data_IF_892325785057
#
_entry.id   IF_892325785057
#
_cell.length_a   1.000
_cell.length_b   1.000
_cell.length_c   1.000
_cell.angle_alpha   90.00
_cell.angle_beta   90.00
_cell.angle_gamma   90.00
#
_symmetry.space_group_name_H-M   'P 1'
#
loop_
_entity.id
_entity.type
_entity.pdbx_description
1 polymer ?
#
# COMPACT_ATOMS: atom_id res chain seq x y z
N UNK A 1 14.27 -14.52 -6.26
CA UNK A 1 12.83 -14.16 -6.88
C UNK A 1 11.93 -13.92 -6.11
N UNK A 2 11.09 -13.08 -6.68
CA UNK A 2 10.34 -12.47 -5.16
C UNK A 2 8.92 -13.30 -5.45
N UNK A 3 8.66 -13.29 -3.86
CA UNK A 3 7.65 -14.42 -3.39
C UNK A 3 5.90 -13.47 -4.07
N UNK A 4 5.24 -13.96 -4.79
CA UNK A 4 3.90 -14.08 -4.74
C UNK A 4 3.51 -13.27 -3.46
N UNK A 5 3.28 -11.99 -3.57
CA UNK A 5 2.06 -11.22 -2.38
C UNK A 5 0.85 -11.21 -2.69
N UNK A 6 0.30 -10.91 -1.88
CA UNK A 6 -1.36 -10.65 -2.14
C UNK A 6 -1.86 -9.17 -1.75
N UNK A 7 -2.69 -8.56 -2.95
CA UNK A 7 -2.19 -6.91 -2.87
C UNK A 7 -2.95 -6.47 -1.40
N UNK A 8 -2.60 -5.49 -0.87
CA UNK A 8 -2.66 -5.12 0.15
C UNK A 8 -4.40 -5.27 0.75
N UNK A 9 -4.90 -4.11 -0.26
CA UNK A 9 -6.03 -3.88 -0.47
C UNK A 9 -7.13 -5.41 -0.19
N UNK A 10 -6.45 -5.97 -1.19
CA UNK A 10 -7.57 -7.34 -0.87
C UNK A 10 -7.08 -8.25 0.46
N UNK A 11 -6.24 -8.20 1.15
CA UNK A 11 -5.67 -9.08 2.47
C UNK A 11 -6.48 -8.29 3.36
N UNK A 12 -6.32 -7.24 3.15
CA UNK A 12 -7.14 -6.06 4.44
C UNK A 12 -8.64 -6.14 4.29
N UNK A 13 -9.01 -6.56 3.24
CA UNK A 13 -10.97 -6.09 2.89
C UNK A 13 -11.14 -7.77 3.53
N UNK A 14 -10.46 -8.69 2.86
CA UNK A 14 -11.06 -10.11 3.00
C UNK A 14 -10.54 -10.55 4.09
N UNK A 15 -9.83 -10.30 4.66
CA UNK A 15 -8.97 -10.91 6.48
C UNK A 15 -8.22 -12.30 5.39
N UNK A 16 -7.43 -12.02 4.78
CA UNK A 16 -6.50 -13.21 4.50
C UNK A 16 -5.25 -12.50 4.06
N UNK A 17 -4.53 -13.37 4.88
CA UNK A 17 -2.66 -12.76 4.49
C UNK A 17 -2.04 -14.14 3.85
N UNK A 18 -0.82 -13.82 2.77
CA UNK A 18 -0.08 -14.64 2.91
C UNK A 18 1.58 -14.80 3.62
N UNK A 19 1.54 -15.32 5.01
CA UNK A 19 2.87 -15.21 5.92
C UNK A 19 4.09 -15.58 5.12
N UNK A 20 4.08 -16.92 3.86
CA UNK A 20 5.11 -17.27 3.14
C UNK A 20 4.35 -18.66 2.33
N UNK A 21 5.43 -19.11 1.66
CA UNK A 21 5.72 -20.46 1.24
C UNK A 21 6.91 -20.86 0.40
N UNK A 22 6.53 -22.36 0.26
CA UNK A 22 7.10 -23.13 -1.29
C UNK A 22 6.22 -22.53 -2.40
N UNK A 23 7.15 -23.82 -3.77
CA UNK A 23 6.03 -23.90 -4.63
C UNK A 23 5.02 -24.53 -4.96
N UNK A 24 5.31 -25.90 -3.51
CA UNK A 24 4.08 -27.03 -2.97
C UNK A 24 3.06 -26.60 -2.53
N UNK A 25 2.98 -25.54 -1.18
CA UNK A 25 2.11 -25.21 -0.34
C UNK A 25 2.53 -23.98 -0.40
N UNK A 26 1.46 -22.79 -0.10
CA UNK A 26 1.42 -21.43 0.42
C UNK A 26 0.70 -21.61 1.95
N UNK A 27 1.48 -20.45 2.35
CA UNK A 27 0.87 -20.70 4.00
C UNK A 27 0.26 -19.15 4.09
N UNK A 28 -1.41 -19.58 4.18
CA UNK A 28 -2.16 -18.29 4.51
C UNK A 28 -2.86 -18.51 6.25
N UNK A 29 -2.81 -16.84 6.39
CA UNK A 29 -3.39 -16.73 7.95
C UNK A 29 -4.84 -15.99 7.52
N UNK A 30 -5.42 -16.41 7.93
CA UNK A 30 -7.02 -15.88 7.60
C UNK A 30 -7.67 -15.36 9.27
N UNK A 31 -8.15 -14.32 9.05
CA UNK A 31 -9.04 -13.34 10.15
C UNK A 31 -10.07 -14.09 10.82
N UNK A 32 -10.22 -14.53 12.42
CA UNK A 32 -11.78 -14.74 12.56
C UNK A 32 -12.68 -14.32 12.20
N UNK A 33 -13.54 -14.64 11.75
CA UNK A 33 -14.51 -14.54 11.13
C UNK A 33 -14.67 -14.05 9.04
N UNK A 34 -13.38 -14.15 8.54
CA UNK A 34 -13.28 -13.82 7.12
C UNK A 34 -14.09 -15.10 6.38
N UNK A 35 -14.92 -14.42 5.19
CA UNK A 35 -15.61 -15.57 4.39
C UNK A 35 -15.11 -16.42 3.93
N UNK A 36 -15.32 -17.38 3.50
CA UNK A 36 -14.61 -18.92 3.05
C UNK A 36 -14.83 -18.12 1.77
N UNK A 37 -15.00 -17.21 1.11
CA UNK A 37 -14.96 -16.88 0.21
C UNK A 37 -13.65 -16.60 -0.35
N UNK A 38 -13.16 -15.51 0.59
CA UNK A 38 -12.03 -15.04 0.17
C UNK A 38 -10.66 -15.61 0.66
N UNK A 39 -10.79 -17.31 1.09
CA UNK A 39 -9.75 -18.25 1.18
C UNK A 39 -9.80 -19.09 -0.24
N UNK A 40 -11.10 -19.09 -1.15
CA UNK A 40 -10.96 -19.79 -2.37
C UNK A 40 -10.21 -18.74 -3.32
N UNK A 41 -10.92 -17.37 -2.99
CA UNK A 41 -9.84 -16.30 -4.18
C UNK A 41 -8.48 -16.44 -3.93
N UNK A 42 -7.83 -16.48 -2.64
CA UNK A 42 -6.52 -16.76 -2.15
C UNK A 42 -5.94 -18.02 -2.92
N UNK A 43 -6.72 -19.09 -2.98
CA UNK A 43 -6.19 -19.90 -3.69
C UNK A 43 -6.01 -19.55 -4.99
N UNK A 44 -6.96 -19.66 -5.42
CA UNK A 44 -7.22 -19.22 -7.30
C UNK A 44 -6.15 -18.14 -7.60
N UNK A 45 -5.61 -16.91 -6.71
CA UNK A 45 -4.52 -16.66 -7.01
C UNK A 45 -2.84 -17.22 -6.73
N UNK A 46 -3.12 -17.89 -5.91
CA UNK A 46 -1.61 -18.46 -5.65
C UNK A 46 -1.76 -19.82 -6.42
N UNK A 47 -2.47 -20.61 -6.70
CA UNK A 47 -2.63 -21.47 -7.90
C UNK A 47 -1.79 -22.91 -6.89
N UNK A 48 -1.80 -22.87 -5.69
CA UNK A 48 -1.02 -23.53 -4.81
C UNK A 48 -2.13 -24.12 -3.97
N UNK A 49 -2.03 -25.44 -3.03
CA UNK A 49 -2.19 -25.90 -1.79
C UNK A 49 -2.26 -25.01 -0.69
N UNK A 50 -2.98 -24.52 0.17
CA UNK A 50 -3.62 -23.58 1.12
C UNK A 50 -2.98 -24.40 2.52
N UNK A 51 -2.05 -23.67 3.09
CA UNK A 51 -1.88 -24.57 4.92
C UNK A 51 -2.71 -22.87 5.47
N UNK A 52 -3.64 -23.10 6.17
CA UNK A 52 -4.71 -21.83 6.26
C UNK A 52 -4.70 -21.96 8.10
N UNK A 53 -3.78 -21.13 8.84
CA UNK A 53 -3.81 -20.88 10.40
C UNK A 53 -4.90 -19.60 10.32
N UNK A 54 -5.62 -19.71 11.03
CA UNK A 54 -6.36 -18.65 12.21
C UNK A 54 -6.07 -17.46 13.10
N UNK A 55 -5.92 -16.32 12.75
CA UNK A 55 -5.72 -15.56 13.80
C UNK A 55 -6.66 -14.52 14.32
N UNK A 56 -7.06 -13.69 15.76
CA UNK A 56 -7.65 -13.65 16.07
C UNK A 56 -7.46 -12.32 15.25
N UNK A 57 -8.73 -10.68 15.56
CA UNK A 57 -8.44 -9.69 14.52
C UNK A 57 -6.98 -9.28 15.02
N UNK A 58 -6.76 -8.91 16.18
CA UNK A 58 -5.56 -7.94 16.45
C UNK A 58 -4.61 -8.57 16.41
N UNK A 59 -4.18 -9.72 16.20
CA UNK A 59 -3.03 -10.91 15.61
C UNK A 59 -3.30 -10.43 14.09
N UNK A 60 -4.41 -10.54 13.25
CA UNK A 60 -4.42 -10.09 11.89
C UNK A 60 -3.60 -9.13 11.54
N UNK A 61 -4.37 -7.76 12.54
CA UNK A 61 -3.52 -6.71 12.10
C UNK A 61 -2.03 -6.19 12.10
N UNK A 62 -1.85 -6.71 13.34
CA UNK A 62 -0.61 -6.45 13.27
C UNK A 62 0.29 -7.73 12.91
N UNK A 63 0.29 -8.90 11.68
CA UNK A 63 0.83 -9.86 10.75
C UNK A 63 0.59 -8.95 9.63
N UNK A 64 0.13 -8.16 9.62
CA UNK A 64 -0.96 -7.40 8.05
C UNK A 64 0.31 -6.20 8.20
N UNK A 65 0.55 -5.43 9.30
CA UNK A 65 1.38 -4.37 9.24
C UNK A 65 3.03 -4.87 9.04
N UNK A 66 3.35 -5.76 9.34
CA UNK A 66 4.99 -6.28 9.20
C UNK A 66 4.92 -6.89 8.17
N UNK A 67 4.27 -7.53 7.29
CA UNK A 67 4.32 -8.32 6.14
C UNK A 67 3.87 -6.95 4.86
N UNK A 68 3.65 -5.80 4.95
CA UNK A 68 3.28 -4.85 3.97
C UNK A 68 3.96 -3.29 4.50
N UNK A 69 4.91 -3.53 5.61
CA UNK A 69 5.87 -2.44 5.91
C UNK A 69 6.76 -2.79 5.85
N UNK A 70 7.91 -3.32 5.26
CA UNK A 70 9.42 -3.74 4.83
C UNK A 70 9.40 -3.30 3.76
N UNK A 71 8.32 -2.52 3.19
CA UNK A 71 8.46 -1.81 2.00
C UNK A 71 9.62 -0.80 2.23
N UNK A 72 9.66 -0.03 3.35
CA UNK A 72 10.32 1.04 3.51
C UNK A 72 12.02 0.87 3.58
N UNK A 73 12.29 -0.32 3.87
CA UNK A 73 13.70 -0.81 3.77
C UNK A 73 14.78 -0.56 2.18
N UNK A 74 13.65 -0.81 1.22
CA UNK A 74 14.40 -0.31 -0.34
C UNK A 74 13.82 0.49 -0.84
N UNK A 75 12.87 1.41 -0.30
CA UNK A 75 12.99 3.04 -0.53
C UNK A 75 14.37 3.74 0.34
N UNK A 76 14.42 3.45 1.31
CA UNK A 76 15.66 4.43 2.14
C UNK A 76 17.04 4.26 1.50
N UNK A 77 16.87 3.12 0.69
CA UNK A 77 18.16 2.45 -0.15
C UNK A 77 18.44 3.92 -1.33
N UNK A 78 16.93 3.24 -1.96
CA UNK A 78 16.62 4.09 -3.53
C UNK A 78 16.44 5.76 -2.61
N UNK A 79 16.32 6.33 -1.94
CA UNK A 79 16.93 7.74 -1.23
C UNK A 79 18.20 8.37 -1.19
N UNK A 80 18.92 7.25 -0.43
CA UNK A 80 19.90 7.24 -0.70
C UNK A 80 21.05 7.54 -2.26
N UNK A 81 20.43 7.77 -3.47
CA UNK A 81 21.04 7.38 -4.49
C UNK A 81 20.19 8.95 -5.34
N UNK A 82 19.15 9.60 -4.84
CA UNK A 82 18.66 10.43 -5.44
C UNK A 82 19.27 11.97 -4.61
N UNK A 83 20.25 11.98 -3.97
CA UNK A 83 20.88 12.78 -2.87
C UNK A 83 20.64 14.24 -4.07
N UNK A 84 19.69 14.87 -4.78
CA UNK A 84 19.28 16.43 -4.75
C UNK A 84 17.84 16.63 -5.51
N UNK A 85 17.56 18.01 -4.82
CA UNK A 85 16.42 18.67 -4.96
C UNK A 85 15.25 17.47 -4.85
N UNK A 86 14.71 16.94 -3.96
CA UNK A 86 12.86 17.44 -3.46
C UNK A 86 13.17 17.18 -1.60
N UNK A 87 12.97 18.25 -1.06
CA UNK A 87 12.85 18.00 0.34
C UNK A 87 11.29 17.79 0.79
N UNK A 88 10.75 16.11 0.39
CA UNK A 88 9.65 15.45 0.87
C UNK A 88 9.29 15.80 2.52
N UNK A 89 10.51 16.21 3.56
CA UNK A 89 10.44 15.94 4.62
C UNK A 89 9.74 17.36 5.50
N UNK A 90 10.05 18.18 4.30
CA UNK A 90 9.76 19.79 4.48
C UNK A 90 8.07 19.47 4.27
N UNK A 91 7.69 19.30 2.75
CA UNK A 91 6.25 19.27 3.05
C UNK A 91 5.30 18.12 3.70
N UNK A 92 5.97 17.63 4.13
CA UNK A 92 5.84 16.53 5.50
C UNK A 92 5.00 17.44 6.63
N UNK A 93 6.03 18.59 6.92
CA UNK A 93 5.49 19.12 8.25
C UNK A 93 4.96 20.72 8.01
N UNK A 94 4.21 20.94 7.09
CA UNK A 94 3.78 22.15 6.78
C UNK A 94 2.28 21.75 6.20
N UNK A 95 1.65 20.36 6.48
CA UNK A 95 0.15 20.10 6.45
C UNK A 95 -0.05 20.51 8.01
N UNK A 96 -1.45 21.39 7.96
CA UNK A 96 -2.50 21.29 9.22
C UNK A 96 -3.29 19.88 8.77
N UNK A 97 -3.13 19.51 9.93
CA UNK A 97 -4.08 17.96 10.27
C UNK A 97 -5.40 17.98 9.41
N UNK A 98 -5.13 17.25 8.30
CA UNK A 98 -6.65 16.94 7.65
C UNK A 98 -6.42 15.43 8.97
N UNK A 99 -7.10 15.56 10.24
CA UNK A 99 -7.44 14.55 11.44
C UNK A 99 -8.46 13.74 10.91
N UNK A 100 -8.48 12.82 9.52
CA UNK A 100 -8.88 11.68 9.27
C UNK A 100 -8.26 11.14 7.67
N UNK A 101 -7.71 11.64 7.16
CA UNK A 101 -6.88 10.52 6.03
C UNK A 101 -4.92 10.32 6.21
N UNK A 102 -4.81 11.20 7.34
CA UNK A 102 -3.37 10.89 8.11
C UNK A 102 -2.98 10.30 9.20
N UNK A 103 -4.30 9.77 9.62
CA UNK A 103 -4.42 8.60 10.93
C UNK A 103 -4.35 7.46 10.31
N UNK A 104 -4.38 7.03 9.29
CA UNK A 104 -3.73 5.85 8.33
C UNK A 104 -2.44 5.40 8.47
N UNK A 105 -1.66 5.52 9.81
CA UNK A 105 0.03 5.31 9.84
C UNK A 105 0.23 4.00 9.01
N UNK A 106 -1.10 3.19 8.69
CA UNK A 106 -0.21 2.25 8.12
C UNK A 106 -0.69 1.91 6.58
N UNK A 107 -0.78 2.52 6.01
CA UNK A 107 -1.04 2.90 4.49
C UNK A 107 0.04 2.35 3.78
N UNK A 108 0.11 1.70 2.79
CA UNK A 108 1.48 1.64 2.03
C UNK A 108 1.79 2.85 1.82
N UNK A 109 3.16 3.47 0.95
CA UNK A 109 4.17 4.17 0.95
C UNK A 109 3.26 5.09 -0.83
N UNK A 110 2.74 4.25 -1.45
CA UNK A 110 1.90 4.38 -2.92
C UNK A 110 0.68 5.05 -2.39
N UNK A 111 0.33 4.80 -1.69
CA UNK A 111 -1.20 4.71 -1.15
C UNK A 111 -1.47 6.71 -0.44
N UNK A 112 -0.32 6.04 0.31
CA UNK A 112 0.45 7.90 0.80
C UNK A 112 0.49 9.30 0.58
N UNK A 113 1.28 8.36 -0.55
CA UNK A 113 1.59 9.41 -2.52
C UNK A 113 0.34 10.07 -2.65
N UNK A 114 -0.83 8.71 -3.12
CA UNK A 114 -1.79 8.98 -4.25
C UNK A 114 -2.93 10.82 -2.83
N UNK A 115 -2.78 9.77 -1.60
CA UNK A 115 -3.64 10.89 -1.05
C UNK A 115 -2.81 11.88 -0.71
N UNK A 116 -1.73 12.16 -0.76
CA UNK A 116 -1.13 13.33 -0.28
C UNK A 116 -1.20 14.46 -1.62
N UNK A 117 -1.22 13.91 -2.79
CA UNK A 117 -1.26 14.58 -3.88
C UNK A 117 -2.81 14.64 -4.48
N UNK A 118 -3.48 13.80 -4.16
CA UNK A 118 -4.77 14.45 -4.35
C UNK A 118 -5.53 15.66 -3.22
N UNK A 119 -4.66 15.17 -1.73
CA UNK A 119 -4.85 16.79 -0.78
C UNK A 119 -4.97 17.70 -1.31
N UNK A 120 -3.33 18.23 -2.29
CA UNK A 120 -2.84 19.12 -2.93
C UNK A 120 -3.73 19.49 -3.91
N UNK A 121 -4.31 18.70 -4.76
CA UNK A 121 -5.32 19.23 -5.62
C UNK A 121 -6.55 19.69 -5.29
N UNK A 122 -7.07 19.31 -3.83
CA UNK A 122 -8.23 20.05 -3.65
C UNK A 122 -7.91 21.16 -2.43
N UNK A 123 -6.46 21.60 -1.92
CA UNK A 123 -6.27 22.68 -1.60
C UNK A 123 -5.76 23.70 -2.59
N UNK A 124 -5.63 23.33 -3.78
CA UNK A 124 -4.77 23.77 -4.81
C UNK A 124 -6.34 24.12 -5.81
N UNK A 125 -7.80 23.99 -5.24
CA UNK A 125 -8.73 24.00 -6.19
C UNK A 125 -8.56 23.42 -7.45
N UNK A 126 -7.87 22.51 -7.98
CA UNK A 126 -8.06 21.96 -9.19
C UNK A 126 -8.60 20.69 -9.89
N UNK A 127 -9.12 21.69 -10.56
CA UNK A 127 -10.06 20.71 -11.65
C UNK A 127 -10.03 19.21 -11.81
N UNK A 128 -8.62 19.42 -12.60
CA UNK A 128 -7.99 18.16 -12.83
C UNK A 128 -6.34 17.84 -12.43
N UNK A 129 -5.96 16.67 -12.24
CA UNK A 129 -5.05 15.76 -11.71
C UNK A 129 -4.35 15.28 -13.12
N UNK A 130 -3.88 15.61 -13.80
CA UNK A 130 -3.03 14.40 -14.97
C UNK A 130 -2.27 14.26 -14.87
N UNK A 131 -1.85 12.43 -14.75
CA UNK A 131 -0.51 11.86 -14.70
C UNK A 131 0.00 11.02 -15.81
N UNK A 132 1.13 12.23 -16.16
CA UNK A 132 1.81 11.11 -17.54
C UNK A 132 3.19 10.22 -17.01
N UNK A 133 2.68 9.08 -17.45
CA UNK A 133 3.74 7.87 -17.23
C UNK A 133 5.35 8.02 -18.41
N UNK A 134 6.04 8.59 -18.24
CA UNK A 134 7.39 8.17 -19.45
C UNK A 134 8.48 7.06 -18.85
N UNK A 135 9.30 6.75 -19.88
CA UNK A 135 10.19 5.54 -19.70
C UNK A 135 10.94 5.39 -18.63
N UNK A 136 11.30 6.75 -17.41
CA UNK A 136 12.13 6.87 -16.36
C UNK A 136 11.93 7.66 -15.71
N UNK A 137 10.50 7.95 -15.86
CA UNK A 137 9.75 9.23 -14.97
C UNK A 137 8.51 9.82 -15.33
N UNK A 138 7.26 9.99 -14.26
CA UNK A 138 6.28 10.46 -13.89
C UNK A 138 6.24 12.14 -13.81
N UNK A 139 5.34 12.46 -14.80
CA UNK A 139 5.05 13.75 -14.77
C UNK A 139 3.57 14.12 -13.76
N UNK A 140 3.14 15.02 -13.32
CA UNK A 140 1.93 15.12 -12.08
C UNK A 140 1.58 16.40 -12.29
N UNK A 141 0.38 16.66 -12.95
CA UNK A 141 0.21 18.25 -13.64
C UNK A 141 -1.58 18.65 -12.88
N UNK A 142 -1.52 19.09 -11.90
CA UNK A 142 -2.87 19.97 -11.42
C UNK A 142 -3.28 21.16 -12.44
N UNK A 143 -4.26 21.44 -13.06
CA UNK A 143 -5.10 21.90 -13.79
C UNK A 143 -6.08 23.09 -12.74
N UNK A 144 -5.62 24.48 -12.77
CA UNK A 144 -6.52 25.50 -11.67
C UNK A 144 -7.66 25.78 -12.87
N UNK A 145 -8.92 25.28 -12.63
CA UNK A 145 -9.91 26.31 -13.10
C UNK A 145 -9.69 26.19 -14.34
N UNK A 146 -9.21 25.63 -15.71
CA UNK A 146 -9.32 25.58 -16.90
C UNK A 146 -7.96 26.37 -17.33
N UNK A 147 -6.93 27.01 -16.27
CA UNK A 147 -5.03 26.95 -17.10
C UNK A 147 -4.78 25.85 -16.25
#
# INVERSE_FOLDING_TARGET
MSQPSLPYAFARSQGVLLRGGDEAQAELLVRSGAALGAVNEARRFLRRPLRIETATPAAFELALAQAYGDGERNAAEVVADVGQEIDLAQLMTELPAVEDLLERQDDAPIIRMINALLAQAVRDRASDVHIEPYEQSSVVRLRRDGV
#
